data_IF_510655478346
#
_entry.id   IF_510655478346
#
_cell.length_a   1.000
_cell.length_b   1.000
_cell.length_c   1.000
_cell.angle_alpha   90.00
_cell.angle_beta   90.00
_cell.angle_gamma   90.00
#
_symmetry.space_group_name_H-M   'P 1'
#
loop_
_entity.id
_entity.type
_entity.pdbx_description
1 polymer ?
#
# COMPACT_ATOMS: atom_id res chain seq x y z
N UNK A 1 68.73 17.15 -7.80
CA UNK A 1 68.21 15.86 -8.52
C UNK A 1 66.89 15.67 -7.90
N UNK A 2 65.60 16.43 -7.37
CA UNK A 2 64.37 15.99 -6.74
C UNK A 2 63.34 15.95 -7.64
N UNK A 3 63.46 14.30 -7.55
CA UNK A 3 61.48 14.80 -9.02
C UNK A 3 60.22 14.68 -7.43
N UNK A 4 59.97 15.41 -7.47
CA UNK A 4 58.50 15.83 -7.48
C UNK A 4 57.72 14.50 -7.70
N UNK A 5 57.00 13.63 -6.81
CA UNK A 5 56.01 12.76 -7.24
C UNK A 5 54.76 13.57 -6.88
N UNK A 6 53.83 13.69 -7.85
CA UNK A 6 52.55 14.37 -8.26
C UNK A 6 51.79 12.61 -7.22
N UNK A 7 50.87 13.25 -6.60
CA UNK A 7 49.56 11.95 -5.63
C UNK A 7 48.97 12.21 -6.94
N UNK A 8 48.29 10.77 -7.79
CA UNK A 8 47.49 10.25 -9.02
C UNK A 8 46.23 10.47 -7.63
N UNK A 9 45.05 11.13 -8.16
CA UNK A 9 43.98 11.26 -8.00
C UNK A 9 43.21 10.48 -8.14
N UNK A 10 42.69 9.51 -7.99
CA UNK A 10 41.78 8.54 -8.50
C UNK A 10 40.30 9.12 -8.29
N UNK A 11 39.82 9.78 -9.38
CA UNK A 11 38.63 10.19 -9.68
C UNK A 11 37.66 8.86 -9.92
N UNK A 12 36.87 7.96 -8.38
CA UNK A 12 36.42 7.23 -8.54
C UNK A 12 34.70 7.60 -9.39
N UNK A 13 34.43 7.57 -10.29
CA UNK A 13 33.60 8.04 -11.23
C UNK A 13 32.90 6.83 -10.47
N UNK A 14 31.53 7.37 -9.83
CA UNK A 14 30.21 6.83 -9.34
C UNK A 14 29.36 6.59 -10.45
N UNK A 15 29.68 5.35 -10.99
CA UNK A 15 28.71 5.25 -12.25
C UNK A 15 26.99 4.81 -11.74
N UNK A 16 26.36 5.37 -11.78
CA UNK A 16 24.75 4.63 -11.18
C UNK A 16 24.81 3.51 -11.94
N UNK A 17 24.90 2.53 -11.23
CA UNK A 17 24.36 0.77 -11.30
C UNK A 17 22.78 1.09 -11.22
N UNK A 18 22.57 1.10 -12.49
CA UNK A 18 21.13 0.83 -13.04
C UNK A 18 21.08 -0.51 -13.23
N UNK A 19 21.08 -1.34 -11.51
CA UNK A 19 20.92 -2.41 -11.79
C UNK A 19 19.19 -2.26 -12.32
N UNK A 20 18.92 -3.49 -13.47
CA UNK A 20 17.99 -3.64 -13.62
C UNK A 20 17.05 -4.49 -12.93
N UNK A 21 16.20 -3.93 -12.33
CA UNK A 21 15.77 -5.22 -11.07
C UNK A 21 14.66 -6.12 -12.35
N UNK A 22 14.31 -7.33 -11.91
CA UNK A 22 13.73 -8.67 -12.35
C UNK A 22 12.47 -7.92 -12.69
N UNK A 23 11.54 -8.21 -14.24
CA UNK A 23 10.17 -7.66 -13.95
C UNK A 23 9.60 -8.76 -12.61
N UNK A 24 9.72 -10.02 -12.64
CA UNK A 24 9.18 -10.30 -11.52
C UNK A 24 8.50 -9.65 -10.64
N UNK A 25 9.11 -8.06 -10.50
CA UNK A 25 9.42 -7.53 -8.88
C UNK A 25 7.44 -6.82 -9.42
N UNK A 26 7.13 -6.44 -10.18
CA UNK A 26 6.03 -5.32 -10.35
C UNK A 26 4.97 -6.52 -9.92
N UNK A 27 3.76 -5.55 -9.58
CA UNK A 27 2.86 -6.17 -8.71
C UNK A 27 1.80 -5.31 -9.57
N UNK A 28 -0.08 -6.04 -8.77
CA UNK A 28 -0.98 -5.17 -8.77
C UNK A 28 -1.02 -5.10 -7.23
N UNK A 29 -1.76 -4.16 -6.76
CA UNK A 29 -2.24 -3.88 -5.17
C UNK A 29 -3.50 -2.71 -5.38
N UNK A 30 -4.55 -2.91 -4.25
CA UNK A 30 -5.17 -1.90 -4.09
C UNK A 30 -5.24 -0.75 -2.92
N UNK A 31 -4.99 0.52 -3.84
CA UNK A 31 -5.49 1.71 -2.68
C UNK A 31 -6.75 2.13 -2.43
N UNK A 32 -7.04 2.42 -1.01
CA UNK A 32 -8.52 3.05 -0.73
C UNK A 32 -8.68 4.02 -0.63
N UNK A 33 -9.40 4.90 -1.56
CA UNK A 33 -9.97 6.33 -1.94
C UNK A 33 -10.71 6.23 -0.56
N UNK A 34 -12.00 5.55 -0.84
CA UNK A 34 -13.18 5.52 0.17
C UNK A 34 -13.58 4.21 0.38
N UNK A 35 -14.83 3.51 1.43
CA UNK A 35 -15.35 2.61 1.76
C UNK A 35 -16.11 2.22 0.20
N UNK A 36 -16.17 2.63 -0.50
CA UNK A 36 -17.18 2.56 -1.80
C UNK A 36 -16.05 2.57 -3.09
N UNK A 37 -14.73 3.14 -3.24
CA UNK A 37 -13.99 2.94 -4.81
C UNK A 37 -12.37 3.08 -3.87
N UNK A 38 -11.90 2.44 -4.96
CA UNK A 38 -10.39 1.68 -4.78
C UNK A 38 -9.61 2.10 -6.14
N UNK A 39 -8.56 2.36 -6.10
CA UNK A 39 -7.94 2.41 -6.95
C UNK A 39 -7.03 1.02 -7.39
N UNK A 40 -6.75 0.49 -9.03
CA UNK A 40 -6.07 -0.34 -8.65
C UNK A 40 -4.61 -0.04 -9.47
N UNK A 41 -3.44 -0.26 -8.41
CA UNK A 41 -2.46 0.04 -8.81
C UNK A 41 -1.45 -0.92 -9.30
N UNK A 42 -0.39 -0.89 -10.23
CA UNK A 42 0.45 -1.43 -10.79
C UNK A 42 2.24 -0.62 -10.67
N UNK A 43 2.93 -1.91 -9.76
CA UNK A 43 4.51 -0.94 -9.13
C UNK A 43 4.70 -1.54 -8.35
N UNK A 44 5.42 -0.91 -7.92
CA UNK A 44 6.45 -1.44 -6.42
C UNK A 44 5.91 -1.19 -5.24
N UNK A 45 5.19 -1.63 -4.33
CA UNK A 45 4.69 -1.26 -2.90
C UNK A 45 5.79 -1.05 -2.21
N UNK A 46 6.49 -1.77 -1.70
CA UNK A 46 7.99 -1.75 -1.00
C UNK A 46 8.14 0.02 -1.34
N UNK A 47 8.43 0.31 -2.50
CA UNK A 47 8.95 1.72 -3.22
C UNK A 47 7.84 2.64 -2.89
N UNK A 48 6.68 2.32 -2.52
CA UNK A 48 6.01 3.40 -2.77
C UNK A 48 5.46 4.23 -4.41
N UNK A 49 5.88 3.11 -5.14
CA UNK A 49 6.16 3.58 -6.77
C UNK A 49 5.33 2.89 -7.47
N UNK A 50 4.27 3.78 -7.85
CA UNK A 50 2.98 3.76 -8.49
C UNK A 50 3.71 3.89 -10.15
N UNK A 51 3.56 2.75 -11.02
CA UNK A 51 3.65 3.02 -12.44
C UNK A 51 3.04 3.10 -13.53
N UNK A 52 3.13 3.42 -14.53
CA UNK A 52 1.71 3.54 -15.69
C UNK A 52 0.88 1.78 -15.98
N UNK A 53 0.02 1.88 -15.41
CA UNK A 53 -1.03 0.44 -15.58
C UNK A 53 -1.70 0.70 -16.87
N UNK A 54 -1.39 -0.31 -17.63
CA UNK A 54 -1.46 -0.79 -18.79
C UNK A 54 -3.46 -1.44 -19.01
N UNK A 55 -4.44 -0.85 -19.57
CA UNK A 55 -5.51 -1.48 -19.29
C UNK A 55 -5.90 -2.56 -20.30
N UNK A 56 -5.03 -2.80 -21.38
CA UNK A 56 -5.13 -3.59 -21.79
C UNK A 56 -4.90 -4.95 -21.31
N UNK A 57 -3.81 -5.51 -20.28
CA UNK A 57 -3.46 -5.98 -19.50
C UNK A 57 -4.73 -6.39 -18.46
N UNK A 58 -5.01 -5.34 -17.83
CA UNK A 58 -5.96 -5.58 -16.97
C UNK A 58 -7.27 -6.54 -17.58
N UNK A 59 -7.32 -7.69 -16.77
CA UNK A 59 -8.62 -8.79 -16.69
C UNK A 59 -9.87 -8.21 -16.37
N UNK A 60 -10.00 -8.07 -15.04
CA UNK A 60 -11.59 -8.26 -14.29
C UNK A 60 -10.62 -7.74 -12.74
N UNK A 61 -11.61 -7.26 -11.72
CA UNK A 61 -12.01 -7.22 -10.34
C UNK A 61 -13.37 -7.25 -9.83
N UNK A 62 -13.08 -7.98 -8.65
CA UNK A 62 -14.37 -7.88 -8.15
C UNK A 62 -14.84 -7.71 -7.06
N UNK A 63 -15.77 -7.59 -6.52
CA UNK A 63 -16.02 -7.01 -5.21
C UNK A 63 -17.10 -7.69 -4.10
N UNK A 64 -16.82 -8.20 -3.11
CA UNK A 64 -17.00 -8.82 -2.18
C UNK A 64 -18.26 -8.39 -0.71
N UNK A 65 -19.27 -8.81 -0.53
CA UNK A 65 -19.70 -8.64 0.88
C UNK A 65 -19.12 -9.16 2.02
N UNK A 66 -19.64 -9.05 3.05
CA UNK A 66 -18.93 -9.73 4.67
C UNK A 66 -19.44 -11.11 4.18
N UNK A 67 -20.03 -12.07 3.41
CA UNK A 67 -20.93 -12.90 3.38
C UNK A 67 -20.04 -13.66 2.25
N UNK A 68 -18.80 -13.52 1.89
CA UNK A 68 -17.98 -13.92 0.84
C UNK A 68 -18.98 -13.51 -0.57
N UNK A 69 -19.71 -12.71 -0.66
CA UNK A 69 -20.73 -12.68 -2.15
C UNK A 69 -20.37 -12.00 -2.53
N UNK A 70 -20.35 -12.22 -3.97
CA UNK A 70 -20.31 -10.81 -4.71
C UNK A 70 -21.02 -9.93 -4.68
N UNK A 71 -20.86 -9.05 -4.82
CA UNK A 71 -21.19 -7.73 -5.14
C UNK A 71 -21.34 -7.29 -6.28
N UNK A 72 -22.15 -5.92 -6.61
CA UNK A 72 -22.65 -4.79 -7.76
C UNK A 72 -21.15 -4.27 -7.87
N UNK A 73 -20.11 -4.48 -8.43
CA UNK A 73 -19.10 -3.27 -8.66
C UNK A 73 -18.67 -2.81 -10.26
N UNK A 74 -18.16 -1.85 -10.87
CA UNK A 74 -17.61 -1.18 -12.07
C UNK A 74 -16.31 -0.48 -12.13
N UNK A 75 -15.28 -0.64 -13.48
CA UNK A 75 -14.51 -0.60 -13.38
C UNK A 75 -14.48 0.82 -14.33
N UNK A 76 -13.81 2.03 -14.02
CA UNK A 76 -13.59 3.00 -14.39
C UNK A 76 -12.37 3.66 -14.62
N UNK A 77 -11.38 4.52 -16.05
CA UNK A 77 -10.51 4.72 -16.03
C UNK A 77 -10.81 6.30 -16.28
N UNK A 78 -9.83 7.10 -14.59
CA UNK A 78 -9.74 8.61 -14.72
C UNK A 78 -8.82 8.86 -14.44
N UNK A 79 -8.23 9.57 -15.66
CA UNK A 79 -6.56 10.46 -16.13
C UNK A 79 -5.82 9.58 -15.80
N UNK A 80 -5.86 7.63 -16.75
CA UNK A 80 -5.01 7.18 -16.62
C UNK A 80 -4.64 6.33 -15.34
N UNK A 81 -5.80 6.67 -14.18
CA UNK A 81 -6.07 5.63 -13.02
C UNK A 81 -6.76 4.78 -13.17
N UNK A 82 -6.79 3.42 -12.68
CA UNK A 82 -8.19 2.13 -13.28
C UNK A 82 -8.94 2.72 -11.41
N UNK A 83 -9.85 2.71 -11.64
CA UNK A 83 -10.49 2.43 -10.28
C UNK A 83 -11.72 1.29 -10.32
N UNK A 84 -11.76 0.82 -9.18
CA UNK A 84 -13.06 -0.19 -8.76
C UNK A 84 -14.26 0.66 -7.78
N UNK A 85 -14.90 0.69 -8.63
CA UNK A 85 -16.14 0.85 -8.05
C UNK A 85 -17.46 0.30 -7.30
N UNK A 86 -17.90 0.33 -6.26
CA UNK A 86 -19.32 -0.36 -5.76
C UNK A 86 -20.39 0.69 -5.05
N UNK A 87 -21.74 0.41 -4.94
CA UNK A 87 -22.88 0.64 -4.55
C UNK A 87 -22.68 0.96 -3.32
N UNK A 88 -22.02 0.08 -2.64
CA UNK A 88 -22.22 -0.47 -0.64
C UNK A 88 -20.60 -0.96 -0.59
N UNK A 89 -20.28 -0.58 0.63
CA UNK A 89 -18.82 -1.01 0.96
C UNK A 89 -18.25 -2.33 0.75
N UNK A 90 -17.47 -2.75 -0.01
CA UNK A 90 -16.43 -3.76 0.10
C UNK A 90 -15.91 -4.41 1.20
N UNK A 91 -16.14 -5.86 1.41
CA UNK A 91 -15.57 -6.29 2.56
C UNK A 91 -14.74 -7.14 2.09
N UNK A 92 -14.09 -7.06 0.62
CA UNK A 92 -13.14 -7.32 0.40
C UNK A 92 -13.18 -7.47 -1.26
N UNK A 93 -11.71 -7.39 -1.76
CA UNK A 93 -11.80 -7.23 -3.23
C UNK A 93 -10.63 -8.09 -4.12
N UNK A 94 -10.75 -8.40 -4.93
CA UNK A 94 -9.62 -9.51 -5.93
C UNK A 94 -9.76 -8.54 -6.94
N UNK A 95 -8.56 -8.39 -7.71
CA UNK A 95 -8.54 -8.08 -9.35
C UNK A 95 -7.08 -8.99 -9.78
N UNK A 96 -7.30 -9.55 -11.22
CA UNK A 96 -6.14 -10.02 -12.11
C UNK A 96 -5.62 -8.97 -13.28
N UNK A 97 -4.49 -8.97 -13.48
CA UNK A 97 -3.88 -8.70 -14.42
C UNK A 97 -2.54 -9.33 -15.32
N UNK A 98 -2.74 -9.35 -16.68
CA UNK A 98 -2.06 -10.10 -17.54
C UNK A 98 -0.62 -9.47 -17.75
N UNK A 99 -0.10 -9.59 -17.03
CA UNK A 99 1.12 -8.50 -17.51
C UNK A 99 2.11 -9.46 -18.83
N UNK A 100 1.35 -10.52 -19.69
CA UNK A 100 1.75 -10.49 -21.05
C UNK A 100 3.09 -11.41 -20.88
N UNK A 101 3.51 -11.83 -22.11
CA UNK A 101 4.82 -12.61 -22.17
C UNK A 101 5.62 -11.72 -22.29
N UNK A 102 7.15 -12.10 -21.34
CA UNK A 102 8.57 -11.28 -21.52
C UNK A 102 9.69 -11.88 -21.87
N UNK A 103 10.66 -12.15 -22.55
CA UNK A 103 11.67 -12.80 -22.98
C UNK A 103 13.32 -11.90 -22.50
N UNK A 104 13.11 -13.00 -21.68
CA UNK A 104 14.76 -12.78 -21.25
C UNK A 104 15.91 -12.63 -21.94
N UNK A 105 16.72 -11.64 -22.35
CA UNK A 105 17.55 -11.16 -23.24
C UNK A 105 18.94 -12.07 -22.56
N UNK A 106 20.23 -12.20 -23.34
CA UNK A 106 21.35 -12.94 -22.88
C UNK A 106 22.10 -11.57 -22.04
N UNK A 107 21.39 -10.41 -21.94
CA UNK A 107 22.16 -9.55 -21.08
C UNK A 107 21.40 -9.23 -19.60
N UNK A 108 20.72 -10.18 -19.15
CA UNK A 108 19.68 -10.52 -18.37
C UNK A 108 18.38 -9.47 -17.77
N UNK A 109 18.53 -8.73 -19.58
CA UNK A 109 17.10 -7.65 -19.78
C UNK A 109 15.86 -8.42 -20.16
N UNK A 110 14.89 -7.84 -20.07
CA UNK A 110 13.61 -8.06 -20.29
C UNK A 110 12.60 -7.24 -21.52
N UNK A 111 12.17 -7.83 -22.58
CA UNK A 111 11.40 -6.93 -23.60
C UNK A 111 9.97 -7.86 -23.00
N UNK A 112 8.72 -6.91 -22.87
CA UNK A 112 8.00 -7.12 -23.03
C UNK A 112 7.31 -7.73 -24.72
N UNK A 113 6.74 -8.55 -25.39
CA UNK A 113 6.56 -9.12 -26.31
C UNK A 113 5.17 -9.39 -26.83
N UNK A 114 4.76 -9.64 -27.49
CA UNK A 114 3.36 -10.33 -27.92
C UNK A 114 2.93 -11.57 -27.92
N UNK A 115 1.97 -12.12 -27.76
CA UNK A 115 1.81 -13.56 -27.44
C UNK A 115 1.79 -13.84 -29.06
N UNK A 116 1.87 -13.63 -30.27
CA UNK A 116 2.08 -14.10 -31.41
C UNK A 116 3.93 -14.25 -31.50
N UNK A 117 4.36 -13.43 -31.26
CA UNK A 117 5.83 -13.50 -31.16
C UNK A 117 6.35 -14.54 -30.06
N UNK A 118 5.89 -14.46 -29.15
CA UNK A 118 5.97 -15.74 -27.87
C UNK A 118 5.42 -16.66 -28.64
N UNK A 119 4.79 -17.20 -29.57
CA UNK A 119 4.10 -18.35 -30.24
C UNK A 119 5.55 -18.58 -31.27
N UNK A 120 6.14 -17.75 -31.88
CA UNK A 120 6.94 -17.80 -33.04
C UNK A 120 8.43 -18.32 -32.67
N UNK A 121 8.92 -18.01 -31.18
CA UNK A 121 10.30 -18.28 -30.68
C UNK A 121 10.11 -19.33 -29.84
N UNK A 122 11.12 -20.37 -29.57
CA UNK A 122 11.65 -21.24 -28.57
C UNK A 122 11.49 -20.44 -26.93
N UNK A 123 10.74 -21.23 -26.31
CA UNK A 123 9.94 -20.28 -25.08
C UNK A 123 11.32 -20.85 -24.00
N UNK A 124 12.35 -21.41 -24.44
CA UNK A 124 13.61 -21.37 -23.24
C UNK A 124 13.76 -19.92 -22.02
N UNK A 125 13.35 -19.29 -23.36
CA UNK A 125 13.69 -17.39 -22.12
C UNK A 125 12.82 -17.08 -22.51
N UNK A 126 11.12 -17.61 -22.64
CA UNK A 126 9.92 -16.43 -22.55
C UNK A 126 9.27 -17.59 -21.33
N UNK A 127 8.56 -16.38 -21.06
CA UNK A 127 7.39 -16.46 -19.50
C UNK A 127 6.55 -15.60 -19.71
N UNK A 128 5.44 -16.31 -19.44
CA UNK A 128 3.90 -15.27 -19.07
C UNK A 128 4.30 -15.23 -17.92
N UNK A 129 3.58 -13.73 -17.06
CA UNK A 129 3.49 -13.00 -16.36
C UNK A 129 2.18 -12.56 -15.63
N UNK A 130 1.81 -13.52 -14.37
CA UNK A 130 0.05 -13.28 -14.50
C UNK A 130 0.36 -12.99 -12.58
N UNK A 131 -0.76 -11.67 -12.47
CA UNK A 131 -0.58 -10.52 -11.59
C UNK A 131 -1.91 -10.96 -10.65
N UNK A 132 -1.92 -10.98 -9.79
CA UNK A 132 -3.39 -11.09 -8.65
C UNK A 132 -3.44 -10.06 -7.20
N UNK A 133 -4.60 -9.77 -6.86
CA UNK A 133 -5.01 -8.83 -5.64
C UNK A 133 -5.87 -9.54 -4.91
N UNK A 134 -5.54 -9.59 -3.75
CA UNK A 134 -6.58 -9.86 -2.61
C UNK A 134 -6.37 -8.32 -1.86
N UNK A 135 -7.64 -7.91 -1.51
CA UNK A 135 -7.63 -6.84 -0.25
C UNK A 135 -9.08 -7.38 0.07
N UNK A 136 -8.37 -6.92 2.06
CA UNK A 136 -9.81 -6.92 3.18
C UNK A 136 -10.50 -5.73 3.68
N UNK A 137 -11.11 -5.66 3.74
CA UNK A 137 -11.98 -4.36 4.56
C UNK A 137 -12.81 -4.78 6.10
N UNK A 138 -13.31 -6.05 5.80
CA UNK A 138 -13.33 -6.61 7.24
C UNK A 138 -13.46 -8.18 7.52
N UNK A 139 -13.04 -8.85 8.71
CA UNK A 139 -12.27 -10.32 8.94
C UNK A 139 -14.02 -10.92 9.56
N UNK A 140 -13.67 -12.00 8.90
CA UNK A 140 -15.08 -13.37 9.96
C UNK A 140 -14.14 -14.49 9.15
N UNK A 141 -15.17 -15.45 9.47
CA UNK A 141 -15.10 -16.98 9.23
C UNK A 141 -14.92 -16.97 7.37
N UNK A 142 -16.38 -16.60 6.89
CA UNK A 142 -16.53 -16.56 5.03
C UNK A 142 -15.12 -15.60 4.59
N UNK A 143 -14.84 -14.42 5.09
CA UNK A 143 -13.61 -13.70 4.27
C UNK A 143 -12.66 -14.72 4.66
N UNK A 144 -12.13 -15.09 5.90
CA UNK A 144 -10.99 -16.22 6.02
C UNK A 144 -11.05 -17.25 5.55
N UNK A 145 -11.66 -17.68 4.50
CA UNK A 145 -11.60 -18.52 3.19
C UNK A 145 -10.89 -18.41 1.81
N UNK A 146 -10.12 -18.98 0.85
CA UNK A 146 -9.53 -18.60 -0.45
C UNK A 146 -10.96 -18.07 -1.30
N UNK A 147 -10.33 -16.93 -1.98
CA UNK A 147 -11.66 -16.67 -2.69
C UNK A 147 -10.85 -17.21 -4.33
N UNK A 148 -10.46 -18.25 -4.37
CA UNK A 148 -10.39 -19.03 -5.65
C UNK A 148 -9.39 -18.80 -6.74
N UNK A 149 -8.46 -17.62 -6.26
CA UNK A 149 -7.72 -16.89 -7.10
C UNK A 149 -6.40 -17.93 -7.20
N UNK A 150 -5.96 -18.04 -8.64
CA UNK A 150 -4.88 -19.19 -9.18
C UNK A 150 -3.63 -19.32 -8.31
N UNK A 151 -3.13 -17.57 -7.74
CA UNK A 151 -2.06 -17.75 -6.64
C UNK A 151 -3.25 -16.87 -5.75
N UNK A 152 -3.21 -17.04 -3.97
CA UNK A 152 -3.62 -16.03 -3.18
C UNK A 152 -2.69 -16.65 -2.02
N UNK A 153 -2.63 -15.47 -1.24
CA UNK A 153 -2.47 -15.21 -0.14
C UNK A 153 -3.23 -15.20 1.27
N UNK A 154 -3.03 -16.56 1.97
CA UNK A 154 -4.46 -16.84 3.06
C UNK A 154 -3.65 -16.05 4.13
N UNK A 155 -4.25 -14.92 4.65
CA UNK A 155 -3.71 -14.93 5.83
C UNK A 155 -4.72 -15.95 7.05
N UNK A 156 -3.83 -16.48 8.23
CA UNK A 156 -4.24 -17.63 9.21
C UNK A 156 -5.10 -16.91 10.34
N UNK A 157 -4.98 -15.40 10.59
CA UNK A 157 -5.71 -15.05 11.69
C UNK A 157 -5.95 -13.53 11.19
N UNK A 158 -6.82 -12.47 12.18
CA UNK A 158 -7.50 -11.57 11.72
C UNK A 158 -6.27 -10.34 11.30
N UNK A 159 -5.99 -10.00 9.76
CA UNK A 159 -5.23 -8.59 9.57
C UNK A 159 -5.62 -7.33 10.14
N UNK A 160 -6.73 -7.21 10.26
CA UNK A 160 -7.20 -5.90 10.72
C UNK A 160 -7.18 -5.41 12.54
N UNK A 161 -6.47 -6.59 12.93
CA UNK A 161 -6.27 -6.13 14.70
C UNK A 161 -4.55 -6.66 14.81
N UNK A 162 -3.72 -5.68 14.08
CA UNK A 162 -2.55 -5.73 14.22
C UNK A 162 -1.97 -5.02 15.01
N UNK A 163 -1.06 -4.88 15.74
CA UNK A 163 -0.33 -3.86 16.14
C UNK A 163 1.11 -3.98 15.77
N UNK A 164 2.17 -2.88 15.83
CA UNK A 164 3.52 -2.48 15.71
C UNK A 164 3.96 -3.79 16.65
N UNK A 165 4.86 -4.59 16.51
CA UNK A 165 5.62 -6.23 16.99
C UNK A 165 4.52 -7.34 17.23
N UNK A 166 3.31 -7.38 16.36
CA UNK A 166 2.63 -8.44 16.13
C UNK A 166 3.16 -9.19 15.03
N UNK A 167 2.70 -10.05 14.62
CA UNK A 167 3.26 -11.42 13.61
C UNK A 167 2.06 -11.46 12.64
N UNK A 168 1.86 -11.51 11.30
CA UNK A 168 0.52 -11.81 10.70
C UNK A 168 1.35 -13.70 10.33
N UNK A 169 0.86 -14.75 10.53
CA UNK A 169 1.06 -15.98 10.14
C UNK A 169 0.15 -15.84 8.83
N UNK A 170 1.08 -16.33 7.65
CA UNK A 170 0.11 -15.98 6.05
C UNK A 170 0.21 -17.85 5.86
N UNK A 171 -0.65 -18.43 4.58
CA UNK A 171 0.08 -19.35 3.66
C UNK A 171 -0.24 -18.97 2.67
N UNK A 172 0.97 -19.62 1.45
CA UNK A 172 0.23 -18.88 -0.15
C UNK A 172 -0.24 -20.17 -0.76
N UNK A 173 -1.01 -19.87 -1.27
CA UNK A 173 -2.30 -20.98 -2.22
C UNK A 173 -1.96 -21.03 -3.42
N UNK A 174 -1.80 -22.07 -4.12
CA UNK A 174 -1.48 -22.70 -5.65
C UNK A 174 -2.53 -23.05 -6.25
N UNK A 175 -3.42 -23.00 -6.78
CA UNK A 175 -4.53 -23.68 -7.25
C UNK A 175 -5.08 -24.30 -5.94
N UNK A 176 -5.84 -23.66 -4.92
CA UNK A 176 -6.28 -24.10 -3.88
C UNK A 176 -5.55 -24.84 -2.74
N UNK A 177 -4.32 -24.98 -3.08
CA UNK A 177 -3.24 -26.18 -2.46
C UNK A 177 -2.43 -25.19 -1.91
N UNK A 178 -1.95 -25.64 -0.65
CA UNK A 178 -0.68 -25.11 0.02
C UNK A 178 0.80 -24.98 -0.92
N UNK A 179 1.30 -23.80 -1.58
CA UNK A 179 2.19 -24.38 -2.70
C UNK A 179 3.65 -25.00 -1.68
N UNK A 180 4.90 -25.48 -2.54
CA UNK A 180 5.88 -25.56 -1.55
C UNK A 180 6.79 -24.53 -1.81
N UNK A 181 7.58 -23.86 -1.50
CA UNK A 181 8.66 -23.19 -1.54
C UNK A 181 8.21 -21.67 -2.20
N UNK A 182 7.52 -21.32 -1.74
CA UNK A 182 6.71 -19.82 -3.04
C UNK A 182 7.98 -18.80 -2.33
N UNK A 183 8.16 -17.51 -3.41
CA UNK A 183 8.99 -17.20 -2.90
C UNK A 183 8.43 -15.73 -2.14
N UNK A 184 8.29 -15.33 -1.13
CA UNK A 184 7.35 -14.35 -0.17
C UNK A 184 8.18 -12.83 -0.08
N UNK A 185 7.74 -12.17 -0.17
CA UNK A 185 8.28 -10.75 0.07
C UNK A 185 7.71 -9.53 1.16
N UNK A 186 8.19 -9.13 1.76
CA UNK A 186 7.33 -7.86 2.42
C UNK A 186 8.59 -6.53 2.74
N UNK A 187 8.11 -5.34 2.30
CA UNK A 187 8.82 -4.21 2.55
C UNK A 187 9.96 -4.42 1.90
N UNK A 188 10.20 -4.94 0.28
CA UNK A 188 11.43 -5.17 -0.17
C UNK A 188 12.38 -6.63 -0.14
N UNK A 189 12.13 -7.25 1.32
CA UNK A 189 12.81 -8.04 2.24
C UNK A 189 12.06 -9.57 2.26
N UNK A 190 12.84 -10.61 1.51
CA UNK A 190 12.12 -12.20 0.95
C UNK A 190 12.06 -12.39 2.53
N UNK A 191 10.72 -13.21 2.90
CA UNK A 191 10.27 -14.07 4.10
C UNK A 191 10.58 -15.32 3.93
N UNK A 192 11.36 -16.28 4.82
CA UNK A 192 11.35 -17.61 4.69
C UNK A 192 9.71 -18.19 5.49
N UNK A 193 9.36 -18.90 4.33
CA UNK A 193 8.43 -19.94 4.72
C UNK A 193 8.80 -21.35 5.59
N UNK A 194 8.19 -21.41 5.86
CA UNK A 194 8.81 -22.92 6.85
C UNK A 194 8.00 -23.84 6.55
N UNK A 195 8.17 -25.46 6.80
CA UNK A 195 8.09 -26.73 6.14
C UNK A 195 6.32 -26.95 6.72
N UNK A 196 5.79 -26.46 6.91
CA UNK A 196 4.21 -26.21 6.60
C UNK A 196 3.71 -25.09 5.65
N UNK A 197 4.44 -24.77 5.01
CA UNK A 197 3.87 -23.74 4.16
C UNK A 197 4.11 -21.96 4.45
N UNK A 198 4.41 -22.01 5.57
CA UNK A 198 3.83 -20.95 6.60
C UNK A 198 4.79 -19.10 6.51
N UNK A 199 4.51 -18.72 6.49
CA UNK A 199 5.70 -17.56 5.87
C UNK A 199 4.59 -17.02 7.46
N UNK A 200 5.93 -15.94 8.47
CA UNK A 200 5.73 -15.22 9.47
C UNK A 200 5.71 -13.68 9.02
N UNK A 201 4.92 -12.98 8.55
CA UNK A 201 4.90 -11.69 8.73
C UNK A 201 4.99 -10.33 9.21
N UNK A 202 6.08 -9.96 9.94
CA UNK A 202 6.30 -9.37 11.06
C UNK A 202 5.79 -7.75 11.22
N UNK A 203 4.66 -7.10 11.71
CA UNK A 203 4.29 -5.82 11.94
C UNK A 203 4.78 -4.91 12.17
N UNK A 204 5.15 -3.17 11.26
CA UNK A 204 5.91 -2.58 12.00
C UNK A 204 4.66 -1.26 12.30
N UNK A 205 5.84 -0.40 12.56
CA UNK A 205 4.89 1.13 13.14
C UNK A 205 3.86 1.64 12.30
N UNK A 206 4.23 1.10 11.12
CA UNK A 206 2.81 1.73 9.98
C UNK A 206 1.91 0.94 9.94
N UNK A 207 1.83 -0.33 10.59
CA UNK A 207 0.80 -1.63 10.50
C UNK A 207 1.32 -2.51 9.22
N UNK A 208 -0.27 -3.19 9.31
CA UNK A 208 0.05 -3.89 7.90
C UNK A 208 0.67 -3.37 6.65
N UNK A 209 1.71 -3.49 5.95
CA UNK A 209 1.61 -2.98 4.14
C UNK A 209 1.42 -4.33 3.45
N UNK A 210 1.84 -4.05 2.00
CA UNK A 210 1.32 -5.16 1.27
C UNK A 210 2.74 -6.34 1.20
N UNK A 211 1.88 -7.28 1.39
CA UNK A 211 2.61 -8.24 1.34
C UNK A 211 2.18 -9.16 -0.23
N UNK A 212 3.78 -9.96 -0.43
CA UNK A 212 3.48 -10.33 -2.30
C UNK A 212 4.32 -11.96 -1.85
N UNK A 213 3.89 -12.50 -2.65
CA UNK A 213 4.06 -14.00 -3.31
C UNK A 213 4.17 -13.95 -4.47
N UNK A 214 5.21 -14.97 -5.21
CA UNK A 214 5.31 -15.11 -6.63
C UNK A 214 5.64 -17.08 -6.27
N UNK A 215 4.67 -17.61 -7.55
CA UNK A 215 5.14 -19.03 -7.66
C UNK A 215 5.34 -19.21 -9.28
N UNK A 216 6.11 -19.74 -9.91
CA UNK A 216 6.35 -20.53 -11.27
C UNK A 216 5.98 -22.01 -11.67
N UNK A 217 4.83 -21.88 -12.32
CA UNK A 217 3.91 -23.67 -12.39
C UNK A 217 4.76 -24.18 -13.25
N UNK A 218 6.06 -25.07 -12.58
CA UNK A 218 6.56 -25.82 -13.21
C UNK A 218 5.73 -27.03 -14.16
N UNK A 219 4.75 -27.19 -14.07
CA UNK A 219 3.84 -28.14 -14.69
C UNK A 219 3.20 -26.89 -16.24
N UNK A 220 3.04 -25.75 -15.77
CA UNK A 220 3.23 -25.15 -17.14
C UNK A 220 3.84 -25.16 -18.58
N UNK A 221 3.35 -25.73 -19.37
CA UNK A 221 4.25 -26.07 -20.86
C UNK A 221 4.27 -24.66 -21.81
N UNK A 222 5.46 -24.49 -21.94
CA UNK A 222 5.68 -23.61 -23.06
C UNK A 222 4.66 -22.47 -23.29
N UNK A 223 5.03 -21.18 -23.11
CA UNK A 223 5.45 -20.62 -22.30
C UNK A 223 5.36 -20.93 -20.15
N UNK A 224 6.77 -21.16 -19.57
CA UNK A 224 6.41 -20.86 -17.93
C UNK A 224 5.25 -19.71 -17.86
N UNK A 225 4.77 -19.96 -17.02
CA UNK A 225 3.73 -19.13 -16.36
C UNK A 225 4.15 -18.96 -14.88
N UNK A 226 4.81 -17.40 -14.43
CA UNK A 226 4.79 -17.39 -13.45
C UNK A 226 3.90 -16.12 -12.56
N UNK A 227 3.02 -16.61 -11.75
CA UNK A 227 2.26 -16.25 -11.00
C UNK A 227 2.56 -15.10 -9.66
N UNK A 228 2.01 -13.73 -9.53
CA UNK A 228 2.60 -13.28 -8.44
C UNK A 228 0.96 -12.94 -7.94
N UNK A 229 0.80 -12.77 -6.30
CA UNK A 229 -0.29 -12.60 -5.99
C UNK A 229 0.03 -11.03 -4.64
N UNK A 230 -0.60 -10.22 -4.53
CA UNK A 230 -0.43 -8.84 -3.53
C UNK A 230 -1.95 -9.78 -2.43
N UNK A 231 -1.06 -9.03 -1.20
CA UNK A 231 -2.31 -8.82 -0.23
C UNK A 231 -2.20 -7.64 0.74
N UNK A 232 -2.90 -7.16 1.12
CA UNK A 232 -3.50 -5.72 2.37
C UNK A 232 -4.74 -6.06 2.81
N UNK A 233 -4.66 -5.31 4.02
CA UNK A 233 -5.94 -5.25 4.82
C UNK A 233 -5.69 -3.98 5.52
N UNK A 234 -7.27 -3.09 4.93
CA UNK A 234 -7.20 -2.06 5.70
C UNK A 234 -9.02 -1.66 5.88
N UNK A 235 -9.26 -1.39 7.00
CA UNK A 235 -10.87 -2.02 7.83
C UNK A 235 -11.17 -0.51 6.90
N UNK A 236 -12.73 -0.91 7.06
CA UNK A 236 -13.55 -0.02 6.76
C UNK A 236 -13.68 1.68 7.20
N UNK A 237 -13.76 2.43 7.07
CA UNK A 237 -13.72 3.66 8.30
C UNK A 237 -15.24 3.67 9.02
N UNK A 238 -15.34 3.15 10.23
CA UNK A 238 -16.63 3.15 10.67
C UNK A 238 -16.34 5.02 11.18
N UNK A 239 -17.88 5.47 10.82
CA UNK A 239 -18.01 6.88 10.88
C UNK A 239 -18.24 7.25 12.60
N UNK A 240 -17.21 8.24 13.14
CA UNK A 240 -17.42 8.97 14.12
C UNK A 240 -16.68 9.94 14.69
N UNK A 241 -16.52 11.23 13.79
CA UNK A 241 -16.48 12.04 15.47
C UNK A 241 -18.10 12.77 15.11
N UNK A 242 -18.65 13.00 16.13
CA UNK A 242 -20.01 13.75 15.96
C UNK A 242 -19.44 15.13 16.16
N UNK A 243 -19.43 16.02 15.39
CA UNK A 243 -19.07 17.66 15.65
C UNK A 243 -19.68 17.61 17.45
N UNK A 244 -18.85 18.14 18.01
CA UNK A 244 -19.31 19.09 19.37
C UNK A 244 -20.28 20.23 19.20
N UNK A 245 -21.86 19.26 19.42
CA UNK A 245 -22.95 20.30 19.39
C UNK A 245 -22.06 21.59 20.13
N UNK A 246 -21.93 22.82 19.65
CA UNK A 246 -21.67 24.06 19.96
C UNK A 246 -22.30 24.25 21.08
N UNK A 247 -21.52 23.73 22.05
CA UNK A 247 -21.94 24.31 23.39
C UNK A 247 -21.78 26.01 23.57
N UNK A 248 -23.66 26.31 23.41
CA UNK A 248 -23.45 27.59 23.37
C UNK A 248 -22.77 27.81 25.01
N UNK A 249 -22.31 29.60 25.26
CA UNK A 249 -22.15 29.47 26.53
C UNK A 249 -23.26 29.98 26.98
N UNK A 250 -23.36 29.32 28.13
CA UNK A 250 -23.99 29.74 29.59
C UNK A 250 -23.58 30.11 30.25
N UNK A 251 -23.55 31.24 30.04
CA UNK A 251 -22.72 31.92 31.19
C UNK A 251 -23.88 31.78 32.84
N UNK A 252 -23.17 30.92 33.48
CA UNK A 252 -23.47 30.68 34.72
C UNK A 252 -22.76 31.45 35.83
N UNK A 253 -23.60 32.22 35.94
CA UNK A 253 -22.99 33.51 37.01
C UNK A 253 -23.34 32.72 38.06
N UNK A 254 -21.94 32.39 39.11
CA UNK A 254 -22.26 31.68 40.86
C UNK A 254 -21.80 33.02 41.23
N UNK A 255 -22.79 33.82 42.19
CA UNK A 255 -22.26 34.44 43.39
C UNK A 255 -22.43 33.58 44.60
N UNK A 256 -21.57 33.59 45.01
CA UNK A 256 -21.26 33.03 46.77
C UNK A 256 -19.84 33.90 46.79
N UNK A 257 -20.26 34.54 48.03
CA UNK A 257 -19.34 34.90 48.66
C UNK A 257 -18.44 34.14 49.86
N UNK A 258 -17.58 34.37 50.19
CA UNK A 258 -16.79 34.11 51.62
C UNK A 258 -15.95 35.72 51.49
N UNK A 259 -16.00 37.05 52.69
CA UNK A 259 -15.44 37.60 52.87
C UNK A 259 -13.91 36.94 54.17
N UNK A 260 -12.74 37.75 53.88
CA UNK A 260 -12.41 37.63 55.09
C UNK A 260 -10.67 38.32 54.39
N UNK A 261 -10.38 39.88 54.87
CA UNK A 261 -9.41 40.67 55.81
C UNK A 261 -8.15 40.04 55.52
N UNK A 262 -7.15 40.98 55.08
CA UNK A 262 -6.38 41.62 55.41
C UNK A 262 -4.74 42.15 54.62
N UNK A 263 -5.10 43.39 55.11
CA UNK A 263 -3.61 44.25 54.94
C UNK A 263 -2.51 44.15 53.53
N UNK A 264 -2.52 45.44 52.58
CA UNK A 264 -2.19 46.37 53.06
C UNK A 264 -1.10 47.20 52.47
N UNK A 265 -0.83 47.97 51.25
CA UNK A 265 0.53 48.63 51.29
C UNK A 265 -0.28 49.32 50.11
N UNK A 266 -0.45 50.90 50.77
CA UNK A 266 -0.16 52.16 50.10
C UNK A 266 0.92 52.38 48.97
N UNK A 267 0.68 52.46 48.04
CA UNK A 267 2.05 53.88 47.62
C UNK A 267 1.65 54.64 46.57
N UNK A 268 1.11 56.08 46.46
CA UNK A 268 0.70 57.33 45.96
C UNK A 268 2.12 57.65 45.54
N UNK A 269 2.06 57.75 43.80
CA UNK A 269 2.54 59.07 43.25
C UNK A 269 1.98 59.66 42.04
N UNK A 270 0.75 60.56 41.46
CA UNK A 270 1.10 61.37 41.40
C UNK A 270 1.67 62.04 40.09
N UNK A 271 0.92 62.39 39.37
CA UNK A 271 0.85 63.43 38.39
C UNK A 271 2.41 63.99 38.02
N UNK A 272 2.21 63.60 36.36
CA UNK A 272 2.43 65.18 35.21
C UNK A 272 1.77 65.00 34.14
N UNK A 273 0.61 66.22 33.92
CA UNK A 273 0.47 66.69 32.57
C UNK A 273 1.55 67.44 31.42
N UNK A 274 1.13 66.59 30.18
CA UNK A 274 1.36 67.21 29.01
C UNK A 274 0.77 67.25 27.96
N UNK A 275 -0.80 67.51 27.47
CA UNK A 275 -0.96 68.68 26.22
C UNK A 275 -0.16 68.37 24.74
N UNK A 276 -1.27 68.16 24.11
CA UNK A 276 -0.90 68.62 22.72
C UNK A 276 -0.27 68.16 21.47
N UNK A 277 -0.47 67.25 20.24
CA UNK A 277 -1.04 68.14 18.99
C UNK A 277 -1.87 66.94 18.75
N UNK A 278 -3.22 67.54 18.12
CA UNK A 278 -3.72 67.08 16.68
C UNK A 278 -2.93 67.08 15.31
N UNK A 279 -3.18 65.96 14.36
CA UNK A 279 -3.18 66.52 12.77
C UNK A 279 -4.24 64.78 12.90
N UNK A 280 -5.12 64.96 11.76
CA UNK A 280 -5.49 64.39 10.93
C UNK A 280 -5.12 64.56 9.49
N UNK A 281 -5.23 63.15 8.57
CA UNK A 281 -5.29 63.30 7.71
C UNK A 281 -5.93 62.00 6.59
N UNK A 282 -7.06 61.83 6.54
CA UNK A 282 -7.87 60.95 5.44
C UNK A 282 -7.00 60.57 4.35
N UNK A 283 -6.80 59.74 3.41
CA UNK A 283 -6.64 58.78 2.39
C UNK A 283 -6.81 57.58 1.94
#
# INVERSE_FOLDING_TARGET
>A
MNSLKKPLLWTIALAPLFLNQPVSAHVIWFEKINDNQHEIIFGHPEENKPEPLDIEKFQSATAYDENHKVIPSTTSLENGRLFLKTNSPASALTAFYDNGFWRENPDETYDNISQEEAEAINYENVSQFVKYAKSLSAWNESLAQPFNLPIEIMPLENPLNLEAGDNLPIQVLFAENIVDAPLVEYLGETINVNSNGTAIIPIGESGLEVIEASYTDLNSNNPEISYAATFSAQSNSVPAIPEPQNLGLFASITFFGLAQTLKGLRLKKRMKTNKFDTVSFDK
#
